data_IF_635323667570
#
_entry.id   IF_635323667570
#
_cell.length_a   1.000
_cell.length_b   1.000
_cell.length_c   1.000
_cell.angle_alpha   90.00
_cell.angle_beta   90.00
_cell.angle_gamma   90.00
#
_symmetry.space_group_name_H-M   'P 1'
#
loop_
_entity.id
_entity.type
_entity.pdbx_description
1 polymer ?
#
# COMPACT_ATOMS: atom_id res chain seq x y z
N UNK A 1 0.48 -9.47 -5.34
CA UNK A 1 1.35 -8.72 -4.89
C UNK A 1 2.98 -9.12 -4.81
N UNK A 2 3.62 -10.22 -4.81
CA UNK A 2 4.95 -10.37 -5.20
C UNK A 2 5.29 -9.64 -6.76
N UNK A 3 4.83 -9.74 -7.12
CA UNK A 3 5.49 -9.05 -9.01
C UNK A 3 5.05 -7.49 -8.05
N UNK A 4 3.98 -7.09 -7.83
CA UNK A 4 4.11 -5.23 -7.45
C UNK A 4 4.96 -4.91 -6.31
N UNK A 5 5.30 -5.64 -5.82
CA UNK A 5 6.36 -5.28 -4.77
C UNK A 5 7.75 -5.82 -5.18
N UNK A 6 7.99 -6.65 -6.19
CA UNK A 6 9.42 -6.11 -6.48
C UNK A 6 9.44 -5.33 -7.88
N UNK A 7 8.36 -5.39 -8.35
CA UNK A 7 8.01 -4.36 -9.36
C UNK A 7 8.72 -2.80 -8.42
N UNK A 8 8.05 -2.65 -7.44
CA UNK A 8 8.27 -1.20 -6.66
C UNK A 8 9.71 -1.27 -6.09
N UNK A 9 10.31 -2.50 -5.39
CA UNK A 9 12.09 -2.54 -4.87
C UNK A 9 12.99 -2.68 -6.40
N UNK A 10 12.33 -2.65 -7.61
CA UNK A 10 13.39 -2.41 -9.00
C UNK A 10 13.20 -0.51 -9.35
N UNK A 11 12.38 -0.11 -9.20
CA UNK A 11 12.41 1.37 -9.42
C UNK A 11 12.54 2.53 -8.72
N UNK A 12 12.28 2.13 -7.23
CA UNK A 12 12.41 2.90 -6.19
C UNK A 12 13.42 2.15 -5.04
N UNK A 13 14.20 2.69 -3.87
CA UNK A 13 15.48 2.91 -3.51
C UNK A 13 15.00 2.68 -1.76
N UNK A 14 14.28 1.47 -1.36
CA UNK A 14 14.32 1.57 0.03
C UNK A 14 15.57 1.18 0.41
N UNK A 15 15.96 1.57 2.17
CA UNK A 15 14.70 2.59 2.69
C UNK A 15 14.61 4.25 2.87
N UNK A 16 15.64 4.52 2.05
CA UNK A 16 15.30 6.16 1.34
C UNK A 16 13.88 6.09 1.15
N UNK A 17 13.04 5.25 -0.18
CA UNK A 17 11.95 6.06 -0.28
C UNK A 17 11.24 4.75 0.41
N UNK A 18 9.70 5.14 1.19
CA UNK A 18 9.14 4.39 2.00
C UNK A 18 8.22 3.74 1.41
N UNK A 19 7.93 2.59 1.96
CA UNK A 19 7.01 1.50 1.72
C UNK A 19 5.95 1.55 3.15
N UNK A 20 4.70 1.61 3.06
CA UNK A 20 3.54 1.57 3.94
C UNK A 20 2.78 0.06 3.71
N UNK A 21 2.79 -1.06 4.15
CA UNK A 21 1.94 -2.02 3.60
C UNK A 21 0.27 -2.05 4.97
N UNK A 22 -0.51 -2.12 3.94
CA UNK A 22 -1.75 -1.93 5.30
C UNK A 22 -1.85 -3.40 5.45
N UNK A 23 -2.32 -3.50 7.53
CA UNK A 23 -2.17 -4.79 7.63
C UNK A 23 -0.55 -5.20 7.36
N UNK A 24 -0.24 -5.42 6.41
CA UNK A 24 1.54 -5.62 6.36
C UNK A 24 1.51 -7.25 6.16
N UNK A 25 0.38 -8.11 6.75
CA UNK A 25 0.35 -9.73 5.87
C UNK A 25 0.97 -9.81 4.49
N UNK A 26 1.09 -9.39 3.43
CA UNK A 26 1.22 -9.11 2.10
C UNK A 26 2.86 -9.17 2.12
N UNK A 27 3.63 -8.17 3.03
CA UNK A 27 4.89 -8.19 3.30
C UNK A 27 5.92 -8.85 2.81
N UNK A 28 5.75 -10.19 2.74
CA UNK A 28 6.74 -11.28 2.84
C UNK A 28 7.85 -11.25 2.03
N UNK A 29 7.32 -10.50 0.89
CA UNK A 29 8.39 -10.38 -0.41
C UNK A 29 9.16 -9.24 -0.41
N UNK A 30 8.66 -7.95 0.11
CA UNK A 30 9.35 -7.08 0.87
C UNK A 30 10.41 -7.64 1.59
N UNK A 31 10.03 -8.77 3.47
CA UNK A 31 11.02 -8.76 3.37
C UNK A 31 12.23 -9.39 3.44
N UNK A 32 11.71 -10.74 2.31
CA UNK A 32 12.88 -11.08 1.53
C UNK A 32 13.49 -10.34 0.54
N UNK A 33 13.77 -9.46 0.60
CA UNK A 33 14.02 -8.73 -0.92
C UNK A 33 14.87 -7.51 0.20
N UNK A 34 14.73 -7.36 1.25
CA UNK A 34 15.57 -6.70 2.58
C UNK A 34 16.08 -7.69 3.30
N UNK A 35 16.53 -8.72 3.26
CA UNK A 35 18.05 -8.84 3.54
C UNK A 35 17.18 -10.20 4.83
N UNK A 36 16.10 -10.35 4.79
CA UNK A 36 15.25 -11.62 5.87
C UNK A 36 14.84 -12.86 4.88
N UNK A 37 15.21 -13.10 4.25
CA UNK A 37 15.02 -14.39 3.19
C UNK A 37 15.04 -15.83 4.09
N UNK A 38 16.16 -16.17 4.85
CA UNK A 38 16.12 -17.07 5.45
C UNK A 38 15.00 -17.18 6.72
N UNK A 39 14.97 -16.38 7.29
CA UNK A 39 13.11 -16.52 7.84
C UNK A 39 12.19 -17.49 6.68
N UNK A 40 12.43 -17.25 5.78
CA UNK A 40 11.02 -17.80 4.72
C UNK A 40 11.75 -19.14 4.16
N UNK A 41 12.69 -19.45 4.31
CA UNK A 41 13.33 -20.40 3.17
C UNK A 41 13.84 -21.68 4.02
N UNK A 42 14.47 -21.24 5.49
CA UNK A 42 15.43 -21.93 6.23
C UNK A 42 14.26 -22.06 7.64
N UNK A 43 14.00 -23.48 7.65
CA UNK A 43 13.54 -23.63 8.61
C UNK A 43 13.59 -23.44 10.42
N UNK A 44 14.97 -23.45 10.11
CA UNK A 44 15.59 -23.16 11.36
C UNK A 44 15.43 -21.36 12.26
N UNK A 45 14.91 -20.68 11.23
CA UNK A 45 14.70 -19.35 11.08
C UNK A 45 13.64 -18.98 10.94
N UNK A 46 12.49 -19.92 10.90
CA UNK A 46 11.40 -19.41 10.51
C UNK A 46 10.26 -18.49 11.75
N UNK A 47 10.85 -18.32 12.66
CA UNK A 47 10.24 -17.68 13.97
C UNK A 47 11.70 -16.64 14.55
N UNK A 48 12.17 -15.98 13.04
CA UNK A 48 13.28 -14.90 13.76
C UNK A 48 12.47 -13.63 13.17
N UNK A 49 11.25 -13.62 12.11
CA UNK A 49 10.77 -12.86 12.01
C UNK A 49 9.28 -12.94 11.87
N UNK A 50 8.76 -11.41 12.47
CA UNK A 50 6.90 -10.99 12.73
C UNK A 50 6.71 -11.34 11.09
N UNK A 51 5.33 -11.94 11.07
CA UNK A 51 4.53 -12.31 10.15
C UNK A 51 3.76 -10.55 9.43
N UNK A 52 4.22 -9.63 10.33
CA UNK A 52 4.00 -8.23 9.78
C UNK A 52 5.04 -7.25 9.84
N UNK A 53 5.11 -6.17 9.25
CA UNK A 53 6.24 -5.20 9.37
C UNK A 53 6.37 -4.68 10.42
N UNK A 54 8.20 -4.52 11.22
CA UNK A 54 8.76 -4.55 12.56
C UNK A 54 9.75 -3.42 12.54
N UNK A 55 9.98 -2.19 12.66
CA UNK A 55 10.90 -1.50 12.62
C UNK A 55 12.36 -1.89 13.75
N UNK A 56 12.24 -3.08 14.55
CA UNK A 56 13.36 -3.58 14.98
C UNK A 56 13.70 -4.52 14.41
N UNK A 57 13.03 -5.46 13.10
CA UNK A 57 14.04 -6.04 11.98
C UNK A 57 14.73 -5.47 11.18
N UNK A 58 14.00 -4.55 10.62
CA UNK A 58 15.05 -3.77 9.32
C UNK A 58 14.41 -2.41 9.50
N UNK A 59 15.49 -1.77 9.41
CA UNK A 59 15.11 -0.29 8.43
C UNK A 59 14.22 -0.01 7.34
N UNK A 60 14.17 -0.62 6.78
CA UNK A 60 13.40 -0.79 5.80
C UNK A 60 11.63 -0.86 6.04
N UNK A 61 11.29 -1.03 7.55
CA UNK A 61 9.65 -1.39 7.98
C UNK A 61 9.97 -0.03 8.57
N UNK A 62 8.86 0.78 8.68
CA UNK A 62 8.46 1.96 9.44
C UNK A 62 7.56 2.00 10.48
N UNK A 63 6.64 1.55 10.39
CA UNK A 63 5.69 1.13 11.55
C UNK A 63 5.19 -0.85 11.92
N UNK A 64 5.07 -0.37 13.00
CA UNK A 64 4.32 -1.81 13.41
C UNK A 64 3.01 -1.83 12.88
N UNK A 65 2.36 -2.63 11.66
CA UNK A 65 1.15 -2.59 11.44
C UNK A 65 0.34 -4.22 11.14
N UNK A 66 -0.80 -4.11 11.83
CA UNK A 66 -1.03 -5.43 11.97
C UNK A 66 -2.73 -5.20 11.64
N UNK A 67 -3.21 -3.93 11.73
CA UNK A 67 -4.51 -3.39 11.51
C UNK A 67 -4.77 -2.98 10.26
N UNK A 68 -5.93 -3.15 9.58
CA UNK A 68 -6.92 -2.80 8.52
C UNK A 68 -6.86 -1.17 8.38
N UNK A 69 -6.72 -0.69 7.03
CA UNK A 69 -7.25 0.53 6.98
C UNK A 69 -6.35 1.80 6.85
N UNK A 70 -4.80 1.39 7.67
CA UNK A 70 -4.03 2.31 8.39
C UNK A 70 -3.02 3.01 7.62
N UNK A 71 -2.93 2.31 6.40
CA UNK A 71 -1.69 2.71 5.49
C UNK A 71 -1.63 4.12 5.08
N UNK A 72 -2.35 4.30 4.62
CA UNK A 72 -2.28 5.65 3.94
C UNK A 72 -2.46 6.84 4.88
N UNK A 73 -3.29 6.54 6.14
CA UNK A 73 -2.71 7.95 6.81
C UNK A 73 -1.57 7.77 7.86
N UNK A 74 -0.56 6.70 7.81
CA UNK A 74 0.84 6.62 8.14
C UNK A 74 1.40 7.14 7.30
N UNK A 75 1.39 6.42 6.03
CA UNK A 75 1.74 7.52 4.69
C UNK A 75 1.81 8.84 4.52
N UNK A 76 0.58 9.19 4.81
CA UNK A 76 0.30 10.73 4.79
C UNK A 76 1.43 11.43 5.89
N UNK A 77 1.51 10.65 6.50
CA UNK A 77 2.25 11.45 7.71
C UNK A 77 3.90 11.40 7.34
N UNK A 78 4.29 10.35 7.06
CA UNK A 78 5.53 10.21 5.95
C UNK A 78 5.79 11.38 5.20
N UNK A 79 4.79 11.49 4.04
CA UNK A 79 5.31 12.62 3.12
C UNK A 79 4.97 14.10 4.01
N UNK A 80 4.33 14.41 4.62
CA UNK A 80 4.21 15.67 5.10
C UNK A 80 5.66 15.68 5.94
N UNK A 81 5.97 14.71 6.91
CA UNK A 81 7.58 15.27 7.20
C UNK A 81 8.64 15.30 6.22
N UNK A 82 8.76 14.52 5.44
CA UNK A 82 9.53 14.89 4.31
C UNK A 82 9.22 16.21 3.41
N UNK A 83 8.17 16.89 3.23
CA UNK A 83 7.91 18.22 2.62
C UNK A 83 8.31 19.01 4.09
N UNK A 84 7.52 18.96 5.00
CA UNK A 84 8.43 20.33 6.06
C UNK A 84 9.76 20.16 6.09
N UNK A 85 10.41 18.96 6.09
CA UNK A 85 12.06 19.20 5.80
C UNK A 85 12.64 19.39 4.77
N UNK A 86 12.09 19.55 3.70
CA UNK A 86 12.30 19.73 2.57
C UNK A 86 13.56 18.52 1.52
N UNK A 87 13.39 17.61 2.39
CA UNK A 87 13.48 16.00 1.86
C UNK A 87 12.94 15.63 0.42
N UNK A 88 13.61 15.06 -0.06
CA UNK A 88 12.76 14.23 -1.51
C UNK A 88 13.30 12.84 -1.34
N UNK A 89 12.60 12.04 -0.97
CA UNK A 89 12.23 10.77 -1.09
C UNK A 89 11.16 10.37 -1.69
N UNK A 90 10.32 9.21 -2.12
CA UNK A 90 9.10 8.59 -2.66
C UNK A 90 8.37 7.77 -1.51
N UNK A 91 7.21 8.44 -0.84
CA UNK A 91 6.23 7.48 -0.28
C UNK A 91 5.00 6.78 -0.94
N UNK A 92 5.07 5.18 -0.50
CA UNK A 92 4.24 3.97 -1.12
C UNK A 92 3.09 3.71 0.03
N UNK A 93 2.19 4.03 0.19
CA UNK A 93 0.86 3.65 0.38
C UNK A 93 0.57 1.86 -0.31
N UNK A 94 0.37 1.10 0.22
CA UNK A 94 0.16 -0.48 -0.43
C UNK A 94 -1.51 -1.44 0.62
N UNK A 95 -2.13 -0.82 -0.13
CA UNK A 95 -3.74 -1.16 0.74
C UNK A 95 -4.43 -2.12 0.15
N UNK A 96 -5.10 -3.43 0.18
CA UNK A 96 -6.05 -4.40 -0.68
C UNK A 96 -7.53 -3.65 -0.49
N UNK A 97 -8.15 -3.90 -1.67
CA UNK A 97 -9.51 -3.60 -1.70
C UNK A 97 -10.39 -3.74 -0.56
N UNK A 98 -10.47 -5.03 0.33
CA UNK A 98 -10.79 -4.87 1.52
C UNK A 98 -10.53 -4.02 2.99
N UNK A 99 -9.75 -3.91 2.93
CA UNK A 99 -9.17 -2.68 4.27
C UNK A 99 -9.64 -1.06 3.03
N UNK A 100 -9.19 -0.54 2.19
CA UNK A 100 -9.97 0.49 1.49
C UNK A 100 -11.31 0.81 1.94
N UNK A 101 -11.98 -0.58 2.44
CA UNK A 101 -13.80 0.07 2.80
C UNK A 101 -13.69 0.52 4.38
N UNK A 102 -12.41 0.70 5.06
CA UNK A 102 -12.82 1.61 6.50
C UNK A 102 -12.82 2.73 6.39
N UNK A 103 -13.07 3.27 7.64
CA UNK A 103 -13.21 4.71 7.27
C UNK A 103 -12.14 5.43 7.86
N UNK A 104 -10.99 4.89 7.95
CA UNK A 104 -9.30 5.45 8.81
C UNK A 104 -9.40 5.37 6.87
N UNK A 105 -9.30 4.34 6.11
CA UNK A 105 -8.26 4.95 4.94
C UNK A 105 -9.44 5.77 4.00
N UNK A 106 -10.20 6.27 4.63
CA UNK A 106 -11.55 7.24 3.60
C UNK A 106 -10.84 8.64 4.00
N UNK A 107 -10.55 8.75 5.55
CA UNK A 107 -10.15 9.65 6.28
C UNK A 107 -8.43 10.42 5.83
N UNK A 108 -7.78 9.22 5.80
CA UNK A 108 -6.01 9.00 5.54
C UNK A 108 -6.34 9.63 3.84
N UNK A 109 -7.06 9.09 2.81
CA UNK A 109 -7.40 9.33 1.35
C UNK A 109 -7.98 10.72 1.03
N UNK A 110 -8.23 11.50 2.19
CA UNK A 110 -9.78 12.62 2.23
C UNK A 110 -7.98 13.74 2.41
N UNK A 111 -7.24 13.39 3.55
CA UNK A 111 -6.16 14.26 3.79
C UNK A 111 -5.21 13.82 3.07
N UNK A 112 -4.96 13.00 2.36
CA UNK A 112 -3.74 12.99 0.92
C UNK A 112 -3.98 14.15 0.09
N UNK A 113 -5.60 13.64 -0.69
CA UNK A 113 -5.88 15.03 -1.53
C UNK A 113 -5.73 16.14 -0.97
N UNK A 114 -5.53 16.69 0.37
CA UNK A 114 -5.67 17.93 0.67
C UNK A 114 -4.20 18.25 0.65
N UNK A 115 -3.16 17.46 1.32
CA UNK A 115 -2.07 17.66 1.41
C UNK A 115 -1.54 17.79 0.10
N UNK A 116 -2.00 17.49 -1.25
CA UNK A 116 -1.05 17.61 -2.41
C UNK A 116 0.17 17.34 -2.75
N UNK A 117 0.97 16.18 -1.83
CA UNK A 117 1.72 16.09 -1.37
C UNK A 117 2.54 14.78 -2.47
N UNK A 118 3.79 14.14 -3.48
CA UNK A 118 3.94 13.30 -3.82
C UNK A 118 3.64 12.01 -3.00
N UNK A 119 3.06 11.35 -3.00
CA UNK A 119 2.32 10.37 -2.60
C UNK A 119 1.53 9.23 -3.73
N UNK A 120 1.72 8.00 -3.21
CA UNK A 120 1.56 6.72 -4.45
C UNK A 120 0.70 6.23 -3.55
N UNK A 121 -0.59 5.74 -3.92
CA UNK A 121 -1.54 4.83 -3.41
C UNK A 121 -1.62 4.17 -3.99
N UNK A 122 -1.09 2.87 -4.02
CA UNK A 122 -0.83 1.28 -4.41
C UNK A 122 -2.36 0.46 -4.21
N UNK A 123 -3.99 0.76 -5.13
CA UNK A 123 -4.73 -0.37 -4.80
C UNK A 123 -4.57 -1.42 -5.29
N UNK A 124 -4.70 -2.70 -4.25
CA UNK A 124 -4.54 -3.88 -4.73
C UNK A 124 -6.24 -4.52 -4.78
N UNK A 125 -6.59 -4.28 -5.98
CA UNK A 125 -8.09 -5.07 -5.94
C UNK A 125 -8.40 -6.19 -6.87
N UNK A 126 -8.20 -6.98 -5.82
CA UNK A 126 -8.46 -8.73 -6.43
C UNK A 126 -10.05 -9.17 -6.08
N UNK A 127 -10.85 -8.49 -5.70
CA UNK A 127 -12.56 -8.56 -5.45
C UNK A 127 -12.80 -9.17 -4.32
N UNK A 128 -11.33 -9.66 -3.30
CA UNK A 128 -11.56 -10.21 -2.41
C UNK A 128 -11.16 -10.02 -0.83
N UNK A 129 -12.01 -10.08 -0.35
CA UNK A 129 -11.59 -10.43 1.27
C UNK A 129 -11.37 -11.55 2.10
N UNK A 130 -11.38 -11.51 3.23
CA UNK A 130 -11.71 -12.52 3.95
C UNK A 130 -13.19 -13.65 3.34
N UNK A 131 -14.28 -12.86 2.97
CA UNK A 131 -15.41 -13.04 2.02
C UNK A 131 -15.35 -12.22 0.94
N UNK A 132 -16.48 -11.98 0.42
CA UNK A 132 -16.65 -10.99 -0.98
C UNK A 132 -16.96 -9.72 -0.06
N UNK A 133 -16.86 -9.18 -1.16
CA UNK A 133 -16.93 -8.02 -0.88
C UNK A 133 -18.03 -6.86 -1.23
N UNK A 134 -18.94 -6.60 -0.30
CA UNK A 134 -20.36 -5.65 -0.69
C UNK A 134 -20.27 -4.00 -0.29
N UNK A 135 -20.95 -3.44 -1.03
CA UNK A 135 -20.85 -2.17 -0.70
C UNK A 135 -20.56 -0.99 -1.66
N UNK A 136 -21.22 0.42 -1.67
CA UNK A 136 -21.09 1.70 -2.74
C UNK A 136 -19.35 1.34 -3.47
N UNK A 137 -18.74 1.33 -2.72
CA UNK A 137 -17.10 1.70 -2.86
C UNK A 137 -16.77 0.36 -4.19
N UNK A 138 -17.01 -0.53 -3.56
CA UNK A 138 -16.93 -1.95 -4.62
C UNK A 138 -17.68 -2.04 -5.81
N UNK A 139 -18.43 -1.27 -5.71
CA UNK A 139 -19.53 -1.10 -7.35
C UNK A 139 -18.82 -0.56 -8.28
N UNK A 140 -18.06 0.87 -7.58
CA UNK A 140 -17.30 1.84 -8.26
C UNK A 140 -15.97 1.28 -8.77
N UNK A 141 -15.19 0.63 -7.85
CA UNK A 141 -13.83 -0.53 -8.20
C UNK A 141 -14.44 -1.58 -9.33
N UNK A 142 -15.84 -2.34 -8.96
CA UNK A 142 -15.81 -3.06 -10.23
C UNK A 142 -16.25 -2.13 -11.94
N UNK A 143 -16.83 -1.15 -11.81
CA UNK A 143 -16.87 -0.35 -12.89
C UNK A 143 -15.81 0.34 -13.43
N UNK A 144 -14.71 0.80 -12.47
CA UNK A 144 -13.26 0.99 -13.05
C UNK A 144 -12.93 0.03 -13.49
N UNK A 145 -12.85 -1.97 -12.88
CA UNK A 145 -12.06 -2.87 -13.74
C UNK A 145 -12.96 -2.73 -14.72
N UNK A 146 -14.16 -3.03 -15.30
CA UNK A 146 -15.02 -2.92 -16.27
C UNK A 146 -14.79 -2.35 -17.42
N UNK A 147 -14.25 -1.09 -16.91
CA UNK A 147 -13.65 0.32 -18.11
C UNK A 147 -12.17 0.30 -18.16
N UNK A 148 -11.79 -0.47 -17.66
CA UNK A 148 -10.21 0.14 -17.47
C UNK A 148 -9.84 1.25 -17.34
N UNK A 149 -10.59 1.52 -16.20
CA UNK A 149 -10.42 2.78 -15.52
C UNK A 149 -10.80 4.23 -16.15
N UNK A 150 -11.37 4.05 -17.36
CA UNK A 150 -11.88 5.14 -17.92
C UNK A 150 -13.48 5.51 -17.83
N UNK A 151 -14.09 5.19 -16.76
CA UNK A 151 -15.56 5.46 -15.86
C UNK A 151 -15.29 6.97 -15.77
N UNK A 152 -16.47 7.60 -16.12
CA UNK A 152 -16.78 9.06 -15.94
C UNK A 152 -16.93 9.14 -14.24
N UNK A 153 -17.53 8.39 -13.41
CA UNK A 153 -17.59 8.17 -12.06
C UNK A 153 -16.34 7.69 -11.56
N UNK A 154 -15.60 8.02 -11.26
CA UNK A 154 -14.33 7.37 -10.23
C UNK A 154 -14.19 8.18 -9.06
N UNK A 155 -14.41 7.33 -8.13
CA UNK A 155 -14.57 7.52 -6.44
C UNK A 155 -12.95 8.67 -6.50
N UNK A 156 -11.82 8.06 -6.58
CA UNK A 156 -10.63 8.13 -6.62
C UNK A 156 -10.15 9.81 -7.40
N UNK A 157 -10.42 9.98 -8.42
CA UNK A 157 -10.34 11.47 -9.14
C UNK A 157 -11.52 12.31 -8.69
N UNK A 158 -12.94 12.02 -8.17
CA UNK A 158 -13.59 12.77 -7.52
C UNK A 158 -12.91 13.23 -6.14
N UNK A 159 -12.32 12.95 -5.70
CA UNK A 159 -10.86 12.99 -4.42
C UNK A 159 -10.24 13.86 -4.99
N UNK A 160 -9.95 14.34 -5.82
CA UNK A 160 -8.71 14.83 -6.36
C UNK A 160 -7.66 14.10 -6.75
N UNK A 161 -7.31 12.98 -7.10
CA UNK A 161 -6.21 12.12 -7.07
C UNK A 161 -6.08 11.80 -8.40
N UNK A 162 -4.53 12.03 -9.18
CA UNK A 162 -4.33 11.51 -10.39
C UNK A 162 -4.72 10.14 -10.37
N UNK A 163 -5.15 9.45 -11.38
CA UNK A 163 -5.99 7.73 -11.64
C UNK A 163 -4.57 7.25 -12.68
N UNK A 164 -4.61 5.79 -12.32
CA UNK A 164 -4.17 5.49 -12.85
C UNK A 164 -4.44 3.97 -13.02
N UNK A 165 -4.98 3.26 -13.82
CA UNK A 165 -5.58 1.93 -13.90
C UNK A 165 -4.29 0.91 -14.75
N UNK A 166 -4.16 -0.39 -13.99
CA UNK A 166 -3.19 -1.17 -14.52
C UNK A 166 -3.90 -2.31 -14.10
N UNK A 167 -4.49 -3.05 -15.19
CA UNK A 167 -4.88 -4.18 -15.63
C UNK A 167 -4.29 -5.61 -15.06
N UNK A 168 -3.04 -6.10 -15.51
CA UNK A 168 -2.05 -6.80 -14.82
C UNK A 168 -1.23 -6.46 -14.25
N UNK A 169 -1.71 -5.84 -12.65
CA UNK A 169 -0.87 -5.54 -11.71
C UNK A 169 0.12 -6.62 -11.20
N UNK A 170 -0.41 -7.50 -11.16
CA UNK A 170 0.38 -9.13 -10.72
C UNK A 170 0.46 -10.19 -11.60
N UNK A 171 0.86 -9.70 -12.62
CA UNK A 171 1.71 -10.25 -14.02
C UNK A 171 2.94 -9.81 -14.31
#
# INVERSE_FOLDING_TARGET
MVEATVAMHYVMNSPVDKFVFDVSHQSYAHKMLTGRKEAFTNPDCYDEVSGYTEPSESVHDHFVIGHTSTSVSLASGLAKTRDLRGERFNVVAVIGDGSLSGGEAFEGLDVAAELGSNMIVVVNDNQMSIAENHGGLYRNLQLLRETNGEASCNFFKAMGFDYLYVADGND
#
